data_IF_796008925107
#
_entry.id   IF_796008925107
#
_cell.length_a   1.000
_cell.length_b   1.000
_cell.length_c   1.000
_cell.angle_alpha   90.00
_cell.angle_beta   90.00
_cell.angle_gamma   90.00
#
_symmetry.space_group_name_H-M   'P 1'
#
loop_
_entity.id
_entity.type
_entity.pdbx_description
1 polymer ?
#
# COMPACT_ATOMS: atom_id res chain seq x y z
N UNK A 1 -8.54 10.27 0.42
CA UNK A 1 -8.71 9.16 0.23
C UNK A 1 -7.16 8.57 0.55
N UNK A 2 -6.77 8.05 1.64
CA UNK A 2 -5.74 7.64 1.65
C UNK A 2 -5.04 6.39 1.39
N UNK A 3 -3.92 5.87 0.35
CA UNK A 3 -3.49 4.88 0.49
C UNK A 3 -1.94 4.55 1.21
N UNK A 4 -2.43 3.31 1.68
CA UNK A 4 -1.14 2.40 2.68
C UNK A 4 -0.56 1.52 1.33
N UNK A 5 0.76 2.00 1.21
CA UNK A 5 1.59 0.78 0.45
C UNK A 5 2.66 0.23 1.41
N UNK A 6 2.77 -0.94 0.62
CA UNK A 6 3.91 -2.21 1.31
C UNK A 6 4.88 -1.70 0.04
N UNK A 7 6.20 -0.75 0.12
CA UNK A 7 6.99 -0.71 -0.52
C UNK A 7 8.02 -0.84 -0.13
N UNK A 8 8.83 -2.39 -0.84
CA UNK A 8 9.84 -2.42 -1.12
C UNK A 8 9.18 -3.83 -2.14
N UNK A 9 8.63 -3.45 -3.14
CA UNK A 9 8.59 -3.45 -4.45
C UNK A 9 8.43 -4.99 -5.04
N UNK A 10 9.15 -5.83 -4.71
CA UNK A 10 9.25 -7.43 -5.42
C UNK A 10 9.95 -8.77 -4.38
N UNK A 11 10.02 -8.31 -2.73
CA UNK A 11 10.10 -9.05 -2.20
C UNK A 11 9.40 -9.07 -1.10
N UNK A 12 8.14 -9.78 -2.07
CA UNK A 12 6.80 -10.42 -1.05
C UNK A 12 6.98 -9.66 0.35
N UNK A 13 6.65 -8.81 0.86
CA UNK A 13 6.11 -8.56 2.46
C UNK A 13 4.87 -9.54 2.11
N UNK A 14 5.37 -10.55 2.31
CA UNK A 14 4.54 -11.62 3.24
C UNK A 14 3.60 -11.19 4.48
N UNK A 15 2.51 -10.52 4.29
CA UNK A 15 2.02 -10.42 5.84
C UNK A 15 2.14 -11.78 6.73
N UNK A 16 1.88 -12.97 5.88
CA UNK A 16 2.14 -14.01 6.29
C UNK A 16 3.47 -15.19 5.17
N UNK A 17 4.55 -15.62 5.99
CA UNK A 17 5.68 -16.02 5.86
C UNK A 17 5.07 -17.50 5.98
N UNK A 18 5.49 -18.42 5.39
CA UNK A 18 4.77 -19.97 5.87
C UNK A 18 3.60 -20.13 6.44
N UNK A 19 2.37 -19.21 5.80
CA UNK A 19 1.30 -18.83 6.47
C UNK A 19 1.24 -18.53 8.43
N UNK A 20 2.76 -17.97 8.59
CA UNK A 20 2.67 -17.45 9.68
C UNK A 20 2.81 -16.19 10.02
N UNK A 21 1.44 -14.76 10.20
CA UNK A 21 2.13 -13.53 10.33
C UNK A 21 3.32 -13.04 10.73
N UNK A 22 3.76 -12.17 10.11
CA UNK A 22 5.22 -11.33 10.57
C UNK A 22 4.88 -10.59 11.09
N UNK A 23 6.06 -9.62 11.35
CA UNK A 23 5.86 -8.80 12.73
C UNK A 23 5.54 -7.23 12.50
N UNK A 24 6.02 -6.98 10.72
CA UNK A 24 5.47 -6.05 10.08
C UNK A 24 4.04 -6.25 9.71
N UNK A 25 3.47 -7.59 8.84
CA UNK A 25 2.23 -7.90 8.53
C UNK A 25 1.27 -7.69 10.00
N UNK A 26 1.43 -7.65 11.16
CA UNK A 26 0.88 -7.90 12.64
C UNK A 26 0.82 -6.15 12.84
N UNK A 27 1.64 -5.63 12.56
CA UNK A 27 2.07 -3.81 12.76
C UNK A 27 0.86 -3.28 11.49
N UNK A 28 0.79 -3.33 10.59
CA UNK A 28 -0.27 -3.10 9.05
C UNK A 28 -1.44 -3.61 9.46
N UNK A 29 -1.65 -4.50 9.74
CA UNK A 29 -3.15 -5.26 9.92
C UNK A 29 -3.21 -4.32 11.84
N UNK A 30 -3.02 -4.27 12.48
CA UNK A 30 -3.18 -3.33 13.52
C UNK A 30 -3.52 -2.07 13.39
N UNK A 31 -2.61 -1.60 12.46
CA UNK A 31 -2.56 0.02 12.08
C UNK A 31 -3.68 0.13 11.15
N UNK A 32 -4.36 -0.74 9.98
CA UNK A 32 -5.27 -0.76 8.85
C UNK A 32 -6.65 -0.61 10.06
N UNK A 33 -7.11 -1.92 11.39
CA UNK A 33 -7.99 -2.09 12.19
C UNK A 33 -8.16 -0.48 13.11
N UNK A 34 -7.30 0.08 13.46
CA UNK A 34 -6.95 0.95 14.09
C UNK A 34 -7.61 2.06 13.36
N UNK A 35 -7.01 2.42 11.69
CA UNK A 35 -7.32 3.68 11.05
C UNK A 35 -8.58 3.81 10.16
N UNK A 36 -9.04 2.54 10.03
CA UNK A 36 -10.25 2.42 9.65
C UNK A 36 -11.68 3.01 10.92
N UNK A 37 -11.88 2.41 11.15
CA UNK A 37 -12.58 2.55 12.89
C UNK A 37 -12.04 4.01 12.92
N UNK A 38 -10.88 4.94 13.22
CA UNK A 38 -11.01 6.39 13.84
C UNK A 38 -11.34 6.97 12.71
N UNK A 39 -10.94 6.46 11.26
CA UNK A 39 -11.09 7.47 10.20
C UNK A 39 -12.25 7.16 9.30
N UNK A 40 -13.74 6.72 9.50
CA UNK A 40 -14.53 5.79 8.73
C UNK A 40 -14.77 6.51 7.55
N UNK A 41 -14.38 8.13 7.34
CA UNK A 41 -14.38 9.41 6.62
C UNK A 41 -13.78 9.07 5.74
N UNK A 42 -12.18 8.60 5.74
CA UNK A 42 -11.24 8.34 4.99
C UNK A 42 -11.74 6.86 3.96
N UNK A 43 -11.14 6.42 2.76
CA UNK A 43 -11.18 5.43 1.90
C UNK A 43 -9.74 5.22 2.08
N UNK A 44 -9.71 4.23 2.07
CA UNK A 44 -7.82 3.34 2.57
C UNK A 44 -8.15 1.98 1.74
N UNK A 45 -6.43 2.40 0.73
CA UNK A 45 -6.00 1.09 -0.42
C UNK A 45 -5.15 0.77 0.22
N UNK A 46 -5.03 -0.76 0.09
CA UNK A 46 -4.16 -1.84 0.31
C UNK A 46 -3.40 -1.99 -0.75
N UNK A 47 -2.20 -1.44 -1.34
CA UNK A 47 -1.46 -2.47 -2.25
C UNK A 47 -0.86 -3.64 -1.96
N UNK A 48 -1.09 -4.92 -2.51
CA UNK A 48 -0.33 -5.65 -2.04
C UNK A 48 0.03 -7.10 -3.65
N UNK A 49 0.57 -7.87 -3.22
CA UNK A 49 1.29 -8.44 -4.33
C UNK A 49 0.20 -10.31 -4.53
N UNK A 50 0.50 -11.01 -5.32
CA UNK A 50 -0.48 -12.33 -5.34
C UNK A 50 0.05 -13.20 -3.77
N UNK A 51 0.59 -12.45 -3.44
CA UNK A 51 1.41 -13.31 -2.22
C UNK A 51 0.60 -12.60 -0.72
N UNK A 52 -0.21 -11.74 -0.95
CA UNK A 52 -0.63 -10.29 0.29
C UNK A 52 -1.98 -11.13 0.27
N UNK A 53 -2.29 -11.66 1.67
CA UNK A 53 -3.62 -12.03 1.98
C UNK A 53 -3.67 -11.37 3.36
N UNK A 54 -4.93 -10.47 3.15
CA UNK A 54 -5.29 -9.88 4.32
C UNK A 54 -6.41 -10.19 5.14
N UNK A 55 -6.52 -11.05 6.54
CA UNK A 55 -7.75 -11.52 7.16
C UNK A 55 -8.14 -9.83 7.88
N UNK A 56 -8.52 -9.27 7.44
CA UNK A 56 -9.04 -7.93 8.34
C UNK A 56 -10.34 -7.48 6.89
N UNK A 57 -11.15 -7.31 6.95
CA UNK A 57 -12.15 -5.95 5.81
C UNK A 57 -12.71 -5.11 6.75
N UNK A 58 -12.90 -3.75 5.93
CA UNK A 58 -13.41 -3.12 6.63
C UNK A 58 -14.68 -1.73 5.33
N UNK A 59 -15.66 -1.67 5.63
CA UNK A 59 -16.65 -0.87 4.69
C UNK A 59 -15.58 0.28 3.95
N UNK A 60 -14.92 1.04 4.22
CA UNK A 60 -13.47 1.89 3.79
C UNK A 60 -12.32 1.27 2.82
N UNK A 61 -12.23 -0.27 3.41
CA UNK A 61 -10.86 -0.65 2.84
C UNK A 61 -10.87 -1.42 2.03
N UNK A 62 -10.25 -1.09 0.42
CA UNK A 62 -9.76 -2.14 -0.81
C UNK A 62 -8.07 -2.81 -0.20
N UNK A 63 -8.68 -3.74 -0.44
CA UNK A 63 -7.13 -4.60 -1.04
C UNK A 63 -6.93 -4.86 -2.59
N UNK A 64 -5.83 -4.28 -2.84
CA UNK A 64 -5.68 -4.29 -4.25
C UNK A 64 -4.09 -4.76 -4.88
N UNK A 65 -4.43 -6.32 -5.01
CA UNK A 65 -3.64 -7.34 -6.03
C UNK A 65 -3.00 -6.63 -7.05
N UNK A 66 -1.93 -6.55 -7.24
CA UNK A 66 -1.03 -6.47 -8.13
C UNK A 66 0.00 -7.07 -8.33
N UNK A 67 -0.17 -8.02 -9.84
CA UNK A 67 1.06 -9.31 -9.82
C UNK A 67 2.66 -8.62 -9.57
N UNK A 68 3.41 -8.95 -9.36
CA UNK A 68 4.90 -8.64 -9.47
C UNK A 68 5.77 -8.29 -10.62
N UNK A 69 6.05 -7.25 -10.65
CA UNK A 69 6.78 -6.90 -11.95
C UNK A 69 7.98 -6.53 -11.88
N UNK A 70 8.92 -6.52 -12.68
CA UNK A 70 10.45 -6.02 -12.33
C UNK A 70 10.58 -4.46 -11.82
N UNK A 71 11.63 -4.37 -10.74
CA UNK A 71 11.55 -3.39 -9.51
C UNK A 71 11.42 -1.89 -10.13
N UNK A 72 12.32 -1.83 -10.76
CA UNK A 72 11.95 -0.70 -11.99
C UNK A 72 10.99 0.09 -12.57
N UNK A 73 9.53 -1.20 -13.24
CA UNK A 73 8.90 -0.92 -13.46
C UNK A 73 7.78 -0.15 -12.67
N UNK A 74 7.81 -1.01 -11.82
CA UNK A 74 7.07 -1.17 -10.13
C UNK A 74 7.14 0.32 -10.15
N UNK A 75 8.81 0.76 -9.60
CA UNK A 75 8.73 2.43 -8.68
C UNK A 75 8.37 3.36 -9.24
N UNK A 76 9.21 3.24 -11.17
CA UNK A 76 8.96 4.33 -12.09
C UNK A 76 7.86 4.14 -12.57
N UNK A 77 6.74 3.43 -12.84
CA UNK A 77 5.85 3.18 -13.73
C UNK A 77 4.43 2.80 -13.21
N UNK A 78 4.25 2.04 -12.77
CA UNK A 78 2.95 0.98 -12.13
C UNK A 78 2.61 2.13 -11.09
N UNK A 79 3.58 2.18 -9.89
CA UNK A 79 3.48 2.98 -8.60
C UNK A 79 2.71 4.32 -8.85
N UNK A 80 3.47 4.93 -9.31
CA UNK A 80 2.98 6.60 -9.93
C UNK A 80 1.41 6.96 -10.75
N UNK A 81 1.62 5.71 -11.80
CA UNK A 81 0.44 5.38 -12.27
C UNK A 81 -1.14 5.09 -11.40
N UNK A 82 -0.56 4.13 -10.44
CA UNK A 82 -1.55 3.87 -9.71
C UNK A 82 -2.57 5.00 -8.78
N UNK A 83 -1.08 5.45 -8.09
CA UNK A 83 -1.47 6.75 -7.50
C UNK A 83 -2.28 7.43 -7.75
N UNK A 84 -1.89 8.55 -9.34
CA UNK A 84 -2.76 9.44 -9.85
C UNK A 84 -3.79 8.71 -10.34
N UNK A 85 -4.35 7.27 -10.85
CA UNK A 85 -5.52 6.49 -11.40
C UNK A 85 -6.73 6.59 -9.49
N UNK A 86 -6.09 6.31 -8.56
CA UNK A 86 -6.54 6.08 -7.51
C UNK A 86 -7.12 7.37 -6.94
N UNK A 87 -6.13 8.77 -7.64
CA UNK A 87 -6.26 10.05 -6.91
C UNK A 87 -5.98 10.04 -4.97
N UNK A 88 -4.97 9.01 -4.93
CA UNK A 88 -4.60 9.11 -3.68
C UNK A 88 -4.51 10.36 -3.16
N UNK A 89 -4.39 11.01 -2.19
CA UNK A 89 -4.01 12.28 -1.62
C UNK A 89 -2.47 12.04 -0.51
N UNK A 90 -2.75 10.87 0.25
CA UNK A 90 -1.26 10.27 0.97
C UNK A 90 -1.06 9.36 0.38
N UNK A 91 0.56 8.74 0.30
CA UNK A 91 0.97 7.69 0.79
C UNK A 91 1.88 7.25 1.30
N UNK A 92 1.59 5.87 1.84
CA UNK A 92 2.06 5.38 3.60
C UNK A 92 2.97 4.14 2.85
N UNK A 93 4.68 4.69 2.63
CA UNK A 93 5.22 3.05 2.42
C UNK A 93 5.66 2.41 3.89
N UNK A 94 5.53 1.84 4.45
CA UNK A 94 6.36 1.27 5.41
C UNK A 94 7.35 0.86 5.96
N UNK A 95 8.50 1.31 4.70
CA UNK A 95 9.75 1.25 4.20
C UNK A 95 10.54 2.86 4.12
N UNK A 96 9.58 3.49 3.30
CA UNK A 96 9.76 5.17 3.23
C UNK A 96 9.50 6.46 3.98
N UNK A 97 8.68 5.60 4.59
CA UNK A 97 8.02 6.66 5.62
C UNK A 97 6.86 7.27 5.07
N UNK A 98 5.65 7.84 5.44
CA UNK A 98 4.68 8.72 4.98
C UNK A 98 4.62 10.09 4.25
N UNK A 99 4.33 9.54 2.76
CA UNK A 99 4.82 10.70 1.82
C UNK A 99 3.50 11.60 1.64
N UNK A 100 3.40 12.64 1.25
CA UNK A 100 1.77 13.82 1.15
C UNK A 100 1.92 13.22 -0.48
N UNK A 101 1.27 12.90 -1.21
CA UNK A 101 0.87 12.58 -2.57
C UNK A 101 0.03 13.93 -2.85
N UNK A 102 1.26 15.12 -2.87
CA UNK A 102 0.66 15.97 -3.37
C UNK A 102 0.87 16.37 -4.97
N UNK A 103 -0.01 16.53 -6.17
CA UNK A 103 0.13 16.53 -7.53
C UNK A 103 1.36 16.45 -8.00
N UNK A 104 2.65 16.49 -7.42
CA UNK A 104 3.66 16.78 -8.23
C UNK A 104 4.86 15.65 -8.23
N UNK A 105 4.67 14.20 -7.57
CA UNK A 105 4.96 12.73 -7.57
C UNK A 105 5.71 12.73 -9.11
N UNK A 106 4.38 13.50 -10.06
CA UNK A 106 5.26 13.74 -11.23
C UNK A 106 6.18 14.87 -11.89
N UNK A 107 7.07 14.23 -11.22
CA UNK A 107 8.35 15.79 -11.38
C UNK A 107 9.53 14.72 -11.75
N UNK A 108 9.78 15.02 -13.22
CA UNK A 108 11.11 14.53 -14.30
C UNK A 108 12.41 14.26 -12.93
N UNK A 109 13.28 13.22 -12.65
CA UNK A 109 14.73 13.42 -13.01
C UNK A 109 15.13 12.86 -14.36
N UNK A 110 16.23 13.62 -14.90
CA UNK A 110 16.55 14.04 -16.38
C UNK A 110 17.10 12.50 -16.82
#
# INVERSE_FOLDING_TARGET
MMALTIDEVNKALQIRTNGKMTGIGKYLLNFLEFATKERSNYAFILYGNQHTSLDYKAPNLTLKIIPEMATIWWDQGTLPSLIKKDRIDIFFSIYQGPCLCSLSLCHNNP
#
